data_IF_637700869065
#
_entry.id   IF_637700869065
#
_cell.length_a   1.000
_cell.length_b   1.000
_cell.length_c   1.000
_cell.angle_alpha   90.00
_cell.angle_beta   90.00
_cell.angle_gamma   90.00
#
_symmetry.space_group_name_H-M   'P 1'
#
loop_
_entity.id
_entity.type
_entity.pdbx_description
1 polymer ?
#
# COMPACT_ATOMS: atom_id res chain seq x y z
N UNK A 1 -9.79 -2.26 -2.21
CA UNK A 1 -10.90 -1.13 -2.07
C UNK A 1 -10.11 0.40 -1.96
N UNK A 2 -8.75 0.48 -1.67
CA UNK A 2 -7.93 1.14 -1.06
C UNK A 2 -7.35 2.11 -2.94
N UNK A 3 -6.96 0.71 -3.34
CA UNK A 3 -6.56 1.54 -4.65
C UNK A 3 -7.56 1.57 -5.61
N UNK A 4 -8.92 0.82 -5.65
CA UNK A 4 -10.26 1.11 -6.24
C UNK A 4 -10.60 2.75 -5.89
N UNK A 5 -10.18 4.02 -4.68
CA UNK A 5 -10.92 4.64 -4.21
C UNK A 5 -11.93 4.65 -2.88
N UNK A 6 -12.02 3.85 -2.49
CA UNK A 6 -12.75 3.19 -1.25
C UNK A 6 -11.34 3.35 -0.33
N UNK A 7 -11.29 4.32 0.31
CA UNK A 7 -10.04 4.49 1.87
C UNK A 7 -11.00 3.96 2.68
N UNK A 8 -12.71 4.51 2.97
CA UNK A 8 -13.09 4.01 4.25
C UNK A 8 -13.42 2.28 4.55
N UNK A 9 -13.41 1.50 3.21
CA UNK A 9 -12.92 0.00 3.69
C UNK A 9 -11.51 -0.39 3.11
N UNK A 10 -10.96 0.12 2.38
CA UNK A 10 -9.27 0.22 2.31
C UNK A 10 -8.12 0.23 3.63
N UNK A 11 -8.45 1.47 4.30
CA UNK A 11 -7.61 1.66 4.94
C UNK A 11 -8.07 0.75 6.53
N UNK A 12 -9.21 0.47 7.51
CA UNK A 12 -9.72 -0.13 8.60
C UNK A 12 -8.89 -2.01 7.82
N UNK A 13 -8.80 -2.46 6.67
CA UNK A 13 -8.49 -3.74 6.38
C UNK A 13 -6.79 -4.25 6.49
N UNK A 14 -6.17 -2.68 6.63
CA UNK A 14 -4.60 -2.61 6.39
C UNK A 14 -4.04 -2.20 8.08
N UNK A 15 -5.47 -1.36 8.95
CA UNK A 15 -5.29 -1.04 10.22
C UNK A 15 -5.46 -2.24 11.15
N UNK A 16 -6.89 -3.37 10.55
CA UNK A 16 -6.59 -4.51 11.55
C UNK A 16 -5.13 -5.57 11.12
N UNK A 17 -3.90 -5.12 10.44
CA UNK A 17 -2.63 -5.98 10.26
C UNK A 17 -1.87 -5.23 11.48
N UNK A 18 -2.08 -4.44 12.15
CA UNK A 18 -1.35 -3.90 13.30
C UNK A 18 -0.18 -3.20 13.09
N UNK A 19 0.07 -2.56 12.30
CA UNK A 19 0.98 -1.80 11.57
C UNK A 19 1.35 -0.84 12.56
N UNK A 20 0.66 -0.04 13.10
CA UNK A 20 0.63 1.17 14.06
C UNK A 20 1.67 0.84 15.48
N UNK A 21 1.26 -0.36 16.07
CA UNK A 21 2.32 -1.51 16.77
C UNK A 21 3.18 -1.93 16.23
N UNK A 22 3.46 -2.44 15.26
CA UNK A 22 4.53 -3.30 14.46
C UNK A 22 4.61 -3.08 13.00
N UNK A 23 5.29 -2.50 12.50
CA UNK A 23 5.36 -2.10 11.07
C UNK A 23 5.46 -3.20 10.53
N UNK A 24 6.55 -4.00 11.15
CA UNK A 24 7.19 -5.59 10.69
C UNK A 24 6.16 -6.52 10.32
N UNK A 25 5.02 -6.67 10.65
CA UNK A 25 3.78 -7.56 10.26
C UNK A 25 3.32 -6.95 9.39
N UNK A 26 2.85 -5.72 9.14
CA UNK A 26 3.00 -4.98 7.59
C UNK A 26 3.78 -5.72 6.74
N UNK A 27 4.88 -5.81 6.92
CA UNK A 27 5.64 -5.99 5.89
C UNK A 27 6.04 -7.78 5.76
N UNK A 28 5.92 -8.51 6.74
CA UNK A 28 5.71 -10.13 6.77
C UNK A 28 4.66 -10.35 5.88
N UNK A 29 3.32 -9.70 6.30
CA UNK A 29 2.51 -9.31 5.36
C UNK A 29 2.34 -9.86 3.55
N UNK A 30 2.89 -8.28 3.55
CA UNK A 30 3.59 -7.96 1.77
C UNK A 30 4.83 -9.51 1.68
N UNK A 31 5.37 -9.84 2.25
CA UNK A 31 6.19 -10.99 1.91
C UNK A 31 5.81 -12.10 1.47
N UNK A 32 4.75 -12.21 2.39
CA UNK A 32 3.64 -13.73 1.96
C UNK A 32 2.97 -13.25 0.95
N UNK A 33 2.40 -12.13 0.69
CA UNK A 33 1.37 -11.86 -0.51
C UNK A 33 2.60 -12.43 -1.61
N UNK A 34 3.79 -11.60 -1.86
CA UNK A 34 4.54 -11.32 -3.43
C UNK A 34 5.48 -13.43 -3.35
N UNK A 35 5.09 -13.78 -2.09
CA UNK A 35 6.00 -15.29 -2.16
C UNK A 35 4.83 -16.13 -2.89
N UNK A 36 3.35 -15.79 -2.35
CA UNK A 36 2.07 -16.66 -3.14
C UNK A 36 1.80 -15.83 -4.76
N UNK A 37 2.09 -14.97 -4.73
CA UNK A 37 1.72 -14.44 -6.06
C UNK A 37 3.14 -14.40 -6.84
N UNK A 38 4.10 -15.17 -6.41
CA UNK A 38 5.19 -15.66 -7.41
C UNK A 38 4.90 -16.84 -8.09
N UNK A 39 5.25 -15.97 -9.73
CA UNK A 39 4.88 -16.67 -11.02
C UNK A 39 3.74 -16.51 -11.53
N UNK A 40 2.76 -15.60 -10.89
CA UNK A 40 1.42 -15.48 -11.29
C UNK A 40 1.58 -13.76 -12.00
N UNK A 41 1.08 -14.34 -13.10
CA UNK A 41 0.85 -12.72 -14.13
C UNK A 41 -0.39 -11.87 -13.32
N UNK A 42 0.03 -11.21 -12.37
CA UNK A 42 -1.39 -9.97 -11.78
C UNK A 42 -1.24 -9.05 -12.81
N UNK A 43 -2.41 -9.01 -13.54
CA UNK A 43 -2.99 -7.31 -14.29
C UNK A 43 -3.33 -6.41 -13.04
N UNK A 44 -2.32 -5.62 -13.50
CA UNK A 44 -2.80 -4.18 -12.87
C UNK A 44 -3.68 -2.85 -13.66
N UNK A 45 -4.83 -2.94 -12.89
CA UNK A 45 -5.74 -2.36 -12.93
C UNK A 45 -5.61 -0.88 -13.51
N UNK A 46 -6.41 -0.49 -14.50
CA UNK A 46 -5.68 1.13 -14.77
C UNK A 46 -6.24 2.06 -13.04
N UNK A 47 -7.42 1.55 -12.79
CA UNK A 47 -7.56 2.32 -11.60
C UNK A 47 -7.53 2.62 -10.87
N UNK A 48 -5.97 1.38 -10.34
CA UNK A 48 -4.93 1.73 -9.44
C UNK A 48 -4.35 2.83 -9.70
N UNK A 49 -3.66 3.04 -10.96
CA UNK A 49 -2.87 3.58 -10.99
C UNK A 49 -3.47 5.34 -11.28
N UNK A 50 -4.45 5.56 -11.12
CA UNK A 50 -5.35 6.62 -11.47
C UNK A 50 -5.23 7.47 -9.78
N UNK A 51 -5.82 6.15 -8.65
CA UNK A 51 -5.92 6.46 -7.38
C UNK A 51 -4.61 7.09 -6.50
N UNK A 52 -3.57 6.13 -7.30
CA UNK A 52 -2.00 6.67 -6.74
C UNK A 52 -1.99 7.83 -7.45
N UNK A 53 -1.75 8.26 -8.54
CA UNK A 53 -1.18 9.76 -8.73
C UNK A 53 -2.78 10.74 -8.26
N UNK A 54 -3.84 10.24 -7.79
CA UNK A 54 -4.60 11.21 -7.23
C UNK A 54 -4.45 11.44 -5.53
N UNK A 55 -3.60 10.37 -5.45
CA UNK A 55 -3.27 10.84 -3.83
C UNK A 55 -1.56 11.31 -3.53
N UNK A 56 -1.08 10.42 -4.96
CA UNK A 56 0.09 11.50 -4.40
C UNK A 56 0.50 12.61 -3.78
N UNK A 57 -0.12 13.54 -4.71
CA UNK A 57 0.15 15.18 -4.44
C UNK A 57 -0.28 15.35 -2.69
N UNK A 58 -1.03 14.93 -2.06
CA UNK A 58 -1.89 14.81 -0.92
C UNK A 58 -0.11 14.45 0.43
N UNK A 59 0.27 13.54 -0.19
CA UNK A 59 1.07 12.98 0.34
C UNK A 59 2.67 14.25 0.51
N UNK A 60 3.00 14.63 1.87
CA UNK A 60 4.09 15.67 1.65
C UNK A 60 5.63 15.66 2.41
N UNK A 61 5.06 14.03 3.23
CA UNK A 61 6.40 13.34 4.20
C UNK A 61 7.16 12.18 3.56
N UNK A 62 8.25 12.32 3.48
CA UNK A 62 9.20 10.75 3.48
C UNK A 62 8.56 10.34 1.75
N UNK A 63 8.56 11.13 0.74
CA UNK A 63 7.52 10.38 -0.65
C UNK A 63 8.44 9.73 -1.52
N UNK A 64 10.07 9.37 -1.41
CA UNK A 64 11.12 8.91 -1.82
C UNK A 64 11.71 7.55 -1.02
N UNK A 65 11.74 8.02 0.33
CA UNK A 65 11.71 6.93 1.34
C UNK A 65 10.83 5.99 1.89
N UNK A 66 11.26 4.52 0.99
CA UNK A 66 10.09 3.93 1.69
C UNK A 66 10.26 3.12 2.70
N UNK A 67 11.08 3.33 3.88
CA UNK A 67 11.63 2.58 4.87
C UNK A 67 10.64 3.46 5.93
N UNK A 68 10.99 4.57 5.72
CA UNK A 68 10.43 5.95 6.94
C UNK A 68 8.51 5.89 6.57
N UNK A 69 8.20 4.93 7.29
CA UNK A 69 6.39 4.65 7.44
C UNK A 69 6.24 5.89 8.56
N UNK A 70 5.13 7.09 8.39
CA UNK A 70 4.36 7.23 9.32
C UNK A 70 3.23 7.43 9.36
N UNK A 71 2.23 8.06 10.13
CA UNK A 71 0.73 7.81 9.91
C UNK A 71 0.50 8.28 8.77
N UNK A 72 0.89 9.70 8.53
CA UNK A 72 -0.02 10.46 7.19
C UNK A 72 0.61 9.64 5.55
N UNK A 73 1.78 8.94 5.76
CA UNK A 73 2.38 8.88 4.26
C UNK A 73 1.89 7.38 4.46
N UNK A 74 1.81 6.28 5.76
CA UNK A 74 1.77 5.05 5.60
C UNK A 74 0.48 3.94 4.39
N UNK A 75 -0.27 4.44 4.04
CA UNK A 75 -1.38 4.14 2.93
C UNK A 75 -0.95 4.36 2.07
N UNK A 76 -0.15 5.45 1.77
CA UNK A 76 0.09 5.89 -0.11
C UNK A 76 1.16 5.09 -0.27
N UNK A 77 2.09 4.48 0.76
CA UNK A 77 3.16 3.44 0.76
C UNK A 77 2.71 2.14 0.22
N UNK A 78 1.59 1.43 1.35
CA UNK A 78 1.17 0.27 0.77
C UNK A 78 0.09 0.68 -0.51
N UNK A 79 -0.04 1.60 -1.57
CA UNK A 79 -0.51 2.16 -2.31
C UNK A 79 0.53 1.61 -3.24
N UNK A 80 1.30 2.05 -3.16
CA UNK A 80 3.07 2.10 -4.16
C UNK A 80 3.41 0.71 -4.11
N UNK A 81 3.77 -0.06 -3.03
CA UNK A 81 3.58 -1.67 -2.95
C UNK A 81 2.95 -2.28 -3.90
N UNK A 82 1.87 -2.21 -3.77
CA UNK A 82 0.42 -2.83 -4.17
C UNK A 82 0.55 -2.48 -5.80
N UNK A 83 0.78 -1.46 -6.33
CA UNK A 83 1.08 -0.91 -7.89
C UNK A 83 2.41 -1.57 -8.51
N UNK A 84 3.44 -0.86 -7.87
CA UNK A 84 4.89 -0.88 -8.21
C UNK A 84 5.72 -2.45 -8.40
N UNK A 85 5.55 -2.99 -6.83
CA UNK A 85 6.14 -4.01 -5.98
C UNK A 85 5.70 -5.43 -6.57
N UNK A 86 4.29 -5.30 -6.25
CA UNK A 86 3.62 -7.15 -6.64
C UNK A 86 3.74 -6.74 -8.10
#
# INVERSE_FOLDING_TARGET
MLCRGDPDIGKPLLDSLGWRENKARSDACWQSIKTSLHGVRVKRFEIYITIYRATRPTINCHRNDIAIRCETCYYFKQMKKFVFII
#
